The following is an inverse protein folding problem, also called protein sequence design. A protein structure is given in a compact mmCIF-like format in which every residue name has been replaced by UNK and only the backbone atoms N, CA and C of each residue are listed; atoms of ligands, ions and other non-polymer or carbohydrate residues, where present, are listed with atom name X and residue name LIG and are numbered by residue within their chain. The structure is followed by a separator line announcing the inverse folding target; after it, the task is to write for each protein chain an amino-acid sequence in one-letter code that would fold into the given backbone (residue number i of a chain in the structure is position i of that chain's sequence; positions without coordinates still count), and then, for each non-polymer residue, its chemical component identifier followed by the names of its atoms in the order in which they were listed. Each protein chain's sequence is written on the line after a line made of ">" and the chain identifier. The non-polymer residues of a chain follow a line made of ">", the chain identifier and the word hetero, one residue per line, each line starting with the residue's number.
data_IF_616688178094
#
_entry.id   IF_616688178094
#
_cell.length_a   1.000
_cell.length_b   1.000
_cell.length_c   1.000
_cell.angle_alpha   90.00
_cell.angle_beta   90.00
_cell.angle_gamma   90.00
#
_symmetry.space_group_name_H-M   'P 1'
#
loop_
_entity.id
_entity.type
_entity.pdbx_description
1 polymer ?
#
# COMPACT_ATOMS: atom_id res chain seq x y z
N UNK A 1 17.94 32.53 50.63
CA UNK A 1 19.38 32.04 51.54
C UNK A 1 20.28 31.21 51.00
N UNK A 2 21.54 32.12 51.83
CA UNK A 2 23.37 31.75 51.53
C UNK A 2 23.46 29.91 52.09
N UNK A 3 23.86 28.89 50.96
CA UNK A 3 25.05 28.57 51.92
C UNK A 3 26.03 28.75 50.70
N UNK A 4 27.73 29.27 51.59
CA UNK A 4 28.68 29.56 50.58
C UNK A 4 29.42 27.88 50.48
N UNK A 5 29.97 27.93 48.96
CA UNK A 5 31.24 27.37 49.12
C UNK A 5 32.08 26.40 50.06
N UNK A 6 32.74 25.40 49.76
CA UNK A 6 33.60 24.33 49.84
C UNK A 6 33.49 23.11 49.20
N UNK A 7 33.76 22.61 48.04
CA UNK A 7 33.61 21.61 47.75
C UNK A 7 34.69 20.97 46.25
N UNK A 8 35.85 21.06 46.25
CA UNK A 8 37.14 20.87 45.39
C UNK A 8 36.50 20.36 44.32
N UNK A 9 37.47 20.66 42.86
CA UNK A 9 38.11 20.56 41.50
C UNK A 9 37.70 18.87 41.65
N UNK A 10 37.68 18.10 40.70
CA UNK A 10 37.37 16.83 40.15
C UNK A 10 36.32 16.17 39.33
N UNK A 11 36.78 16.00 38.26
CA UNK A 11 36.10 14.90 37.27
C UNK A 11 34.65 15.40 36.21
N UNK A 12 34.97 15.62 34.99
CA UNK A 12 34.20 15.77 33.87
C UNK A 12 34.27 14.35 33.92
N UNK A 13 33.22 13.41 33.80
CA UNK A 13 32.60 12.48 32.87
C UNK A 13 31.65 11.82 33.20
N UNK A 14 30.44 12.30 32.15
CA UNK A 14 30.01 11.21 31.24
C UNK A 14 28.01 11.48 31.35
N UNK A 15 27.98 12.01 30.96
CA UNK A 15 26.01 11.48 30.81
C UNK A 15 25.84 11.88 29.18
N UNK A 16 25.81 11.39 28.02
CA UNK A 16 24.57 10.88 27.59
C UNK A 16 23.19 11.91 27.52
N UNK A 17 23.46 12.94 26.13
CA UNK A 17 22.13 12.47 25.48
C UNK A 17 21.99 12.50 24.22
N UNK A 18 21.72 11.39 23.69
CA UNK A 18 21.33 11.42 22.60
C UNK A 18 19.92 12.01 21.90
N UNK A 19 19.73 12.74 20.54
CA UNK A 19 18.33 12.96 20.31
C UNK A 19 17.76 12.15 20.09
N UNK A 20 17.15 11.31 20.77
CA UNK A 20 16.48 9.88 20.56
C UNK A 20 14.55 10.55 20.34
N UNK A 21 14.15 10.73 19.15
CA UNK A 21 12.96 11.07 18.01
C UNK A 21 12.82 11.34 17.33
N UNK A 22 13.37 10.92 16.13
CA UNK A 22 12.80 10.54 14.80
C UNK A 22 11.51 9.76 14.80
N UNK A 23 10.03 10.08 15.19
CA UNK A 23 9.26 8.36 15.57
C UNK A 23 8.89 8.35 13.91
N UNK A 24 9.64 7.08 13.54
CA UNK A 24 9.38 6.20 12.69
C UNK A 24 8.09 5.74 12.54
N UNK A 25 7.32 6.88 11.96
CA UNK A 25 5.58 6.60 11.51
C UNK A 25 5.61 5.46 11.39
N UNK A 26 5.64 4.16 11.97
CA UNK A 26 5.01 3.01 11.84
C UNK A 26 3.78 3.13 11.24
N UNK A 27 3.85 2.81 9.52
CA UNK A 27 2.81 2.57 8.50
C UNK A 27 2.19 0.95 8.66
N UNK A 28 1.70 0.61 10.21
CA UNK A 28 1.15 -0.31 10.19
C UNK A 28 -0.45 -0.42 9.68
N UNK A 29 -0.06 -0.07 8.08
CA UNK A 29 -1.70 -0.83 7.52
C UNK A 29 -1.89 -2.49 7.23
N UNK A 30 -1.99 -2.67 8.35
CA UNK A 30 -2.77 -4.27 8.88
C UNK A 30 -3.95 -4.16 7.46
N UNK A 31 -3.88 -4.68 6.44
CA UNK A 31 -4.93 -4.59 5.60
C UNK A 31 -5.66 -5.71 5.73
N UNK A 32 -6.54 -5.86 6.63
CA UNK A 32 -7.86 -6.63 6.42
C UNK A 32 -8.43 -6.30 5.48
N UNK A 33 -8.35 -7.38 4.71
CA UNK A 33 -8.68 -7.39 2.81
C UNK A 33 -10.35 -7.29 3.42
N UNK A 34 -11.45 -6.33 3.96
CA UNK A 34 -12.89 -6.78 3.67
C UNK A 34 -13.34 -6.57 2.32
N UNK A 35 -13.64 -7.65 1.69
CA UNK A 35 -13.78 -8.02 0.25
C UNK A 35 -16.17 -7.97 0.76
N UNK A 36 -15.91 -7.16 0.36
CA UNK A 36 -17.80 -7.37 -0.12
C UNK A 36 -18.45 -8.49 0.08
N UNK A 37 -19.29 -8.76 1.06
CA UNK A 37 -20.10 -9.96 0.84
C UNK A 37 -20.75 -10.60 -0.54
N UNK A 38 -21.34 -9.32 -1.06
CA UNK A 38 -21.64 -9.01 -2.70
C UNK A 38 -20.88 -8.34 -3.83
N UNK A 39 -19.62 -9.24 -4.34
CA UNK A 39 -19.22 -8.14 -5.15
C UNK A 39 -20.03 -8.88 -6.63
N UNK A 40 -20.19 -7.49 -7.67
CA UNK A 40 -20.84 -7.14 -8.67
C UNK A 40 -20.18 -8.46 -9.83
N UNK A 41 -20.87 -9.52 -10.49
CA UNK A 41 -20.37 -10.19 -10.91
C UNK A 41 -20.67 -9.49 -12.46
N UNK A 42 -19.21 -9.43 -13.56
CA UNK A 42 -20.14 -9.49 -15.00
C UNK A 42 -20.28 -10.84 -15.31
N UNK A 43 -21.31 -10.83 -16.42
CA UNK A 43 -21.95 -11.57 -17.45
C UNK A 43 -21.66 -11.46 -18.59
N UNK A 44 -21.23 -9.85 -19.06
CA UNK A 44 -21.07 -10.16 -20.80
C UNK A 44 -22.21 -8.79 -20.84
N UNK A 45 -23.39 -8.60 -19.97
CA UNK A 45 -24.01 -7.44 -20.13
C UNK A 45 -24.69 -6.31 -19.53
N UNK A 46 -24.84 -5.42 -19.69
CA UNK A 46 -24.76 -4.07 -18.69
C UNK A 46 -23.57 -3.91 -18.10
N UNK A 47 -22.14 -3.60 -18.90
CA UNK A 47 -21.22 -2.91 -18.89
C UNK A 47 -21.46 -1.95 -17.89
N UNK A 48 -21.49 -0.89 -18.67
CA UNK A 48 -21.90 0.39 -17.57
C UNK A 48 -22.38 0.58 -16.45
N UNK A 49 -23.30 -0.45 -16.37
CA UNK A 49 -23.49 -0.59 -14.65
C UNK A 49 -22.35 -1.54 -13.94
N UNK A 50 -21.88 -2.58 -14.31
CA UNK A 50 -21.10 -3.23 -13.80
C UNK A 50 -19.78 -2.53 -13.42
N UNK A 51 -19.36 -1.50 -13.98
CA UNK A 51 -18.21 -0.87 -14.39
C UNK A 51 -18.28 0.31 -13.34
N UNK A 52 -19.22 0.91 -13.13
CA UNK A 52 -19.61 1.97 -12.27
C UNK A 52 -19.57 1.37 -10.79
N UNK A 53 -19.93 -0.10 -10.46
CA UNK A 53 -20.12 -1.04 -9.25
C UNK A 53 -18.72 -1.12 -9.05
N UNK A 54 -17.94 -1.57 -10.00
CA UNK A 54 -16.30 -2.24 -9.69
C UNK A 54 -15.32 -0.52 -9.53
N UNK A 55 -15.56 0.47 -9.90
CA UNK A 55 -14.93 1.33 -9.61
C UNK A 55 -15.56 2.01 -8.26
N UNK A 56 -16.29 2.06 -7.63
CA UNK A 56 -16.82 2.09 -6.10
C UNK A 56 -16.22 0.48 -5.40
N UNK A 57 -16.05 0.11 -5.26
CA UNK A 57 -15.39 -1.15 -4.91
C UNK A 57 -13.55 -0.74 -5.30
N UNK A 58 -13.33 -0.82 -6.23
CA UNK A 58 -11.34 -0.25 -6.28
C UNK A 58 -11.39 1.32 -5.40
N UNK A 59 -12.26 2.19 -5.66
CA UNK A 59 -12.08 3.42 -4.69
C UNK A 59 -12.22 2.47 -3.26
N UNK A 60 -13.20 2.30 -2.64
CA UNK A 60 -13.21 1.30 -1.48
C UNK A 60 -11.77 1.00 -0.75
N UNK A 61 -11.37 -0.06 -1.98
CA UNK A 61 -10.44 -0.66 -1.22
C UNK A 61 -8.90 0.16 -1.34
N UNK A 62 -8.77 1.17 -1.88
CA UNK A 62 -7.77 2.47 -2.34
C UNK A 62 -7.13 1.70 -3.33
N UNK A 63 -7.59 0.92 -4.17
CA UNK A 63 -6.89 0.60 -5.17
C UNK A 63 -6.81 0.93 -6.64
N UNK A 64 -7.67 2.19 -6.49
CA UNK A 64 -8.42 2.75 -7.85
C UNK A 64 -6.61 3.29 -8.93
N UNK A 65 -6.13 3.83 -8.50
CA UNK A 65 -4.38 4.40 -8.87
C UNK A 65 -3.79 3.48 -9.72
N UNK A 66 -3.80 1.88 -8.70
CA UNK A 66 -3.29 0.71 -9.42
C UNK A 66 -3.86 0.31 -10.88
N UNK A 67 -5.47 0.59 -11.17
CA UNK A 67 -5.85 -0.19 -11.96
C UNK A 67 -5.74 1.04 -12.74
N UNK A 68 -5.93 2.25 -13.12
CA UNK A 68 -6.01 2.83 -13.69
C UNK A 68 -5.33 3.97 -14.39
N UNK A 69 -3.72 4.19 -13.49
CA UNK A 69 -2.95 4.70 -13.77
C UNK A 69 -1.27 3.01 -13.85
N UNK A 70 -1.96 2.37 -12.94
CA UNK A 70 -0.52 1.48 -13.51
C UNK A 70 0.48 1.77 -12.62
N UNK A 71 2.03 0.79 -12.24
CA UNK A 71 3.15 1.23 -11.87
C UNK A 71 4.55 0.57 -13.04
N UNK A 72 5.14 0.75 -12.56
CA UNK A 72 6.45 0.97 -13.34
C UNK A 72 7.59 0.25 -12.55
N UNK A 73 8.10 -0.89 -13.48
CA UNK A 73 9.37 -1.40 -13.39
C UNK A 73 10.46 -0.66 -12.28
N UNK A 74 11.00 -0.17 -11.41
CA UNK A 74 12.17 0.54 -10.71
C UNK A 74 13.42 -0.06 -11.88
N UNK A 75 14.66 1.23 -11.90
CA UNK A 75 15.54 1.07 -13.29
C UNK A 75 16.87 0.29 -11.79
N UNK A 76 17.35 -0.07 -13.06
CA UNK A 76 18.38 -1.25 -12.09
C UNK A 76 18.98 -0.68 -10.46
N UNK A 77 19.36 0.86 -11.10
CA UNK A 77 20.33 2.00 -10.23
C UNK A 77 19.40 2.98 -9.29
N UNK A 78 17.87 2.47 -9.01
CA UNK A 78 16.85 2.96 -7.94
C UNK A 78 16.87 2.46 -6.71
N UNK A 79 16.73 3.60 -5.99
CA UNK A 79 17.12 3.85 -4.35
C UNK A 79 15.73 2.44 -3.88
N UNK A 80 16.71 2.04 -2.28
CA UNK A 80 15.61 1.60 -1.68
C UNK A 80 14.32 1.85 -1.78
N UNK A 81 14.09 2.98 -1.46
CA UNK A 81 13.09 3.83 -0.89
C UNK A 81 12.07 3.37 -2.26
N UNK A 82 12.41 3.53 -3.53
CA UNK A 82 11.64 3.11 -4.86
C UNK A 82 11.48 1.60 -5.29
N UNK A 83 12.49 1.04 -4.58
CA UNK A 83 11.96 0.02 -4.52
C UNK A 83 11.20 -1.07 -3.43
N UNK A 84 10.88 0.03 -2.75
CA UNK A 84 10.23 -0.90 -1.39
C UNK A 84 8.78 0.16 -2.06
N UNK A 85 8.18 1.33 -2.37
CA UNK A 85 6.84 1.64 -3.14
C UNK A 85 6.53 0.80 -4.08
N UNK A 86 7.56 0.02 -5.41
CA UNK A 86 6.89 -0.43 -5.83
C UNK A 86 7.17 -1.86 -5.94
N UNK A 87 7.18 -2.88 -4.62
CA UNK A 87 6.57 -3.95 -4.06
C UNK A 87 5.29 -4.00 -3.67
N UNK A 88 5.06 -2.59 -2.69
CA UNK A 88 3.94 -2.41 -2.19
C UNK A 88 3.28 -2.31 -3.43
N UNK A 89 3.01 -1.91 -4.46
CA UNK A 89 2.32 -1.34 -5.77
C UNK A 89 1.75 -3.10 -6.22
N UNK A 90 2.99 -3.98 -6.44
CA UNK A 90 2.73 -4.93 -6.89
C UNK A 90 1.68 -5.82 -6.04
N UNK A 91 1.51 -5.51 -4.63
CA UNK A 91 0.99 -6.12 -3.40
C UNK A 91 -0.65 -5.37 -4.34
N UNK A 92 -0.50 -4.84 -3.63
CA UNK A 92 -2.01 -3.96 -4.68
C UNK A 92 -2.68 -4.67 -5.60
N UNK A 93 -1.92 -4.29 -6.92
CA UNK A 93 -1.85 -4.97 -8.18
C UNK A 93 -2.50 -6.72 -8.06
N UNK A 94 -1.96 -7.17 -7.70
CA UNK A 94 -2.27 -8.31 -6.93
C UNK A 94 -3.45 -8.60 -6.50
N UNK A 95 -3.53 -7.69 -5.05
CA UNK A 95 -5.46 -7.80 -4.74
C UNK A 95 -6.57 -7.70 -5.86
N UNK A 96 -5.83 -6.18 -6.52
CA UNK A 96 -6.83 -5.79 -7.34
C UNK A 96 -7.21 -6.60 -8.50
N UNK A 97 -6.03 -7.68 -8.93
CA UNK A 97 -6.37 -8.87 -10.12
C UNK A 97 -7.53 -9.74 -9.35
N UNK A 98 -7.52 -10.34 -8.19
CA UNK A 98 -8.10 -11.30 -7.55
C UNK A 98 -9.15 -10.55 -7.45
N UNK A 99 -9.67 -9.54 -7.05
CA UNK A 99 -10.99 -8.62 -7.21
C UNK A 99 -11.39 -8.76 -8.11
N UNK A 100 -11.15 -8.73 -9.51
CA UNK A 100 -11.34 -8.47 -10.74
C UNK A 100 -11.77 -9.58 -11.16
N UNK A 101 -10.98 -11.07 -10.69
CA UNK A 101 -11.35 -12.51 -11.38
C UNK A 101 -12.78 -12.85 -10.24
N UNK A 102 -13.15 -12.50 -8.94
CA UNK A 102 -14.09 -12.42 -8.64
C UNK A 102 -15.44 -11.97 -9.39
N UNK A 103 -15.01 -10.81 -9.64
CA UNK A 103 -16.47 -9.77 -10.43
C UNK A 103 -16.19 -10.07 -11.99
N UNK A 104 -15.99 -10.98 -12.46
CA UNK A 104 -16.15 -11.74 -14.18
C UNK A 104 -16.80 -13.33 -13.89
N UNK A 105 -17.82 -13.36 -14.83
CA UNK A 105 -17.75 -15.27 -14.83
C UNK A 105 -16.44 -15.76 -15.79
N UNK A 106 -16.96 -17.19 -15.27
CA UNK A 106 -15.77 -17.61 -15.96
C UNK A 106 -14.96 -18.13 -17.60
N UNK A 107 -16.26 -17.03 -18.50
CA UNK A 107 -16.53 -17.33 -19.94
C UNK A 107 -14.87 -16.07 -20.01
N UNK A 108 -15.60 -14.47 -19.58
CA UNK A 108 -14.50 -13.25 -19.31
C UNK A 108 -13.54 -13.65 -18.74
N UNK A 109 -13.45 -14.22 -17.42
CA UNK A 109 -12.06 -14.72 -16.89
C UNK A 109 -10.92 -15.25 -17.68
N UNK A 110 -11.52 -16.05 -18.68
CA UNK A 110 -10.46 -17.07 -19.51
C UNK A 110 -9.92 -16.17 -20.45
N UNK A 111 -10.54 -14.92 -21.10
CA UNK A 111 -10.51 -13.39 -22.07
C UNK A 111 -9.09 -12.65 -21.31
N UNK A 112 -9.33 -12.27 -20.09
CA UNK A 112 -8.66 -11.47 -19.19
C UNK A 112 -7.13 -12.52 -18.56
N UNK A 113 -6.91 -13.66 -18.35
CA UNK A 113 -6.16 -14.30 -17.35
C UNK A 113 -4.79 -14.52 -18.01
N UNK A 114 -4.65 -14.08 -19.43
CA UNK A 114 -3.32 -13.71 -19.47
C UNK A 114 -2.97 -11.85 -19.42
N UNK A 115 -3.70 -11.43 -19.11
CA UNK A 115 -3.83 -9.83 -18.56
C UNK A 115 -2.41 -9.98 -17.50
N UNK A 116 -0.82 -9.13 -17.01
CA UNK A 116 0.02 -9.33 -16.46
C UNK A 116 0.08 -8.41 -15.14
N UNK A 117 -1.05 -7.52 -15.21
CA UNK A 117 -1.41 -6.47 -14.48
C UNK A 117 -3.01 -6.14 -14.62
N UNK A 118 -3.51 -5.71 -13.06
CA UNK A 118 -4.56 -5.37 -13.00
C UNK A 118 -5.69 -4.33 -13.96
N UNK A 119 -4.22 -3.27 -14.87
CA UNK A 119 -4.58 -2.59 -15.29
C UNK A 119 -4.54 -2.91 -16.82
N UNK A 120 -4.18 -3.93 -17.81
CA UNK A 120 -4.25 -4.70 -18.31
C UNK A 120 -5.39 -5.51 -18.89
N UNK A 121 -6.21 -6.23 -17.47
CA UNK A 121 -7.66 -7.05 -17.54
C UNK A 121 -8.47 -6.40 -17.90
#
# INVERSE_FOLDING_TARGET
>A
MMWWLSGVLGEARTDIEEPVAVKDSKIEAGSSSFVPRSLPVFDGKLFDNWRVKMLAVFGFQNVIEVVTVGFVEPRRNATQEQRLIFKQQQKLDSETQFLIYQCVNSKILNKISNASTSKEA
#
